data_IF_037078604182
#
_entry.id   IF_037078604182
#
_cell.length_a   1.000
_cell.length_b   1.000
_cell.length_c   1.000
_cell.angle_alpha   90.00
_cell.angle_beta   90.00
_cell.angle_gamma   90.00
#
_symmetry.space_group_name_H-M   'P 1'
#
loop_
_entity.id
_entity.type
_entity.pdbx_description
1 polymer ?
#
# COMPACT_ATOMS: atom_id res chain seq x y z
N UNK A 1 9.28 -0.81 18.78
CA UNK A 1 8.56 -0.42 17.23
C UNK A 1 6.91 -0.42 17.47
N UNK A 2 6.39 0.76 16.87
CA UNK A 2 4.97 0.92 16.55
C UNK A 2 4.68 -0.26 15.92
N UNK A 3 4.29 -1.59 16.44
CA UNK A 3 3.23 -2.64 16.01
C UNK A 3 2.18 -2.29 15.22
N UNK A 4 2.02 -0.91 15.54
CA UNK A 4 0.41 -0.47 14.32
C UNK A 4 1.18 -0.49 12.94
N UNK A 5 2.45 0.33 12.81
CA UNK A 5 3.00 0.52 11.25
C UNK A 5 3.51 -0.62 10.42
N UNK A 6 3.57 -1.67 11.37
CA UNK A 6 3.97 -2.76 10.54
C UNK A 6 2.66 -3.70 10.38
N UNK A 7 1.85 -3.56 10.72
CA UNK A 7 -0.15 -3.92 11.06
C UNK A 7 -0.14 -3.35 9.84
N UNK A 8 -0.36 -2.10 9.78
CA UNK A 8 -0.60 -0.97 8.75
C UNK A 8 -0.26 -1.82 7.48
N UNK A 9 1.27 -2.00 7.49
CA UNK A 9 1.82 -2.43 6.36
C UNK A 9 1.25 -3.54 5.67
N UNK A 10 0.97 -4.34 6.43
CA UNK A 10 0.38 -6.32 6.48
C UNK A 10 -0.93 -6.14 5.93
N UNK A 11 -1.91 -4.75 6.36
CA UNK A 11 -2.79 -5.09 5.98
C UNK A 11 -3.42 -4.11 4.90
N UNK A 12 -2.14 -3.51 4.42
CA UNK A 12 -2.15 -2.64 3.09
C UNK A 12 -2.24 -3.52 2.19
N UNK A 13 -1.15 -4.90 2.27
CA UNK A 13 -0.87 -5.95 1.35
C UNK A 13 -1.81 -6.82 1.19
N UNK A 14 -2.46 -6.95 2.04
CA UNK A 14 -4.05 -7.81 2.10
C UNK A 14 -5.03 -7.19 1.48
N UNK A 15 -4.88 -5.45 1.17
CA UNK A 15 -5.67 -4.78 0.63
C UNK A 15 -5.93 -4.30 -0.93
N UNK A 16 -4.70 -4.36 -0.94
CA UNK A 16 -4.23 -4.13 -2.96
C UNK A 16 -2.95 -4.94 -3.16
N UNK A 17 -2.42 -5.05 -3.95
CA UNK A 17 -1.96 -6.07 -4.95
C UNK A 17 -0.41 -5.43 -4.36
N UNK A 18 -0.06 -4.13 -4.77
CA UNK A 18 0.72 -3.21 -4.86
C UNK A 18 0.57 -2.16 -3.57
N UNK A 19 2.19 -1.82 -2.42
CA UNK A 19 2.53 -0.67 -1.45
C UNK A 19 3.58 -0.19 -2.06
N UNK A 20 3.79 0.83 -1.59
CA UNK A 20 5.00 1.61 -1.12
C UNK A 20 5.36 2.24 0.03
N UNK A 21 6.77 2.19 0.46
CA UNK A 21 6.73 3.15 1.84
C UNK A 21 7.64 3.88 1.33
N UNK A 22 7.35 5.18 1.55
CA UNK A 22 7.70 6.19 1.39
C UNK A 22 8.56 7.01 2.47
N UNK A 23 9.40 7.52 3.03
CA UNK A 23 9.70 7.77 3.71
C UNK A 23 11.51 8.53 3.81
N UNK A 24 12.00 9.02 4.88
CA UNK A 24 13.42 9.16 4.54
C UNK A 24 14.54 8.38 4.43
N UNK A 25 15.72 8.48 3.55
CA UNK A 25 16.59 7.55 3.37
C UNK A 25 17.03 7.31 4.59
N UNK A 26 17.36 6.07 4.84
CA UNK A 26 17.83 5.24 6.08
C UNK A 26 17.25 4.81 7.08
N UNK A 27 15.93 4.92 7.01
CA UNK A 27 14.86 4.91 7.76
C UNK A 27 14.16 3.55 7.94
N UNK A 28 14.78 2.66 7.39
CA UNK A 28 14.85 1.07 7.71
C UNK A 28 13.89 0.33 7.11
N UNK A 29 13.08 1.38 6.05
CA UNK A 29 12.02 0.58 5.01
C UNK A 29 12.39 -0.87 4.30
N UNK A 30 13.79 -1.08 4.16
CA UNK A 30 14.49 -1.96 2.95
C UNK A 30 14.58 -3.20 4.09
N UNK A 31 14.86 -3.08 5.49
CA UNK A 31 14.97 -4.15 5.93
C UNK A 31 13.11 -4.51 7.15
N UNK A 32 12.67 -3.72 6.64
CA UNK A 32 11.56 -3.59 7.24
C UNK A 32 10.43 -4.66 6.57
N UNK A 33 10.80 -4.41 4.50
CA UNK A 33 9.74 -5.41 3.68
C UNK A 33 10.60 -6.33 3.73
N UNK A 34 12.44 -6.16 3.72
CA UNK A 34 13.12 -7.80 3.46
C UNK A 34 12.18 -8.66 4.72
N UNK A 35 12.27 -8.56 5.65
CA UNK A 35 11.65 -9.07 6.89
C UNK A 35 10.52 -9.49 6.77
N UNK A 36 9.24 -8.71 6.22
CA UNK A 36 8.03 -8.95 6.19
C UNK A 36 7.92 -10.18 5.00
N UNK A 37 8.81 -9.99 4.38
CA UNK A 37 8.92 -10.90 3.00
C UNK A 37 8.68 -12.03 3.47
N UNK A 38 10.40 -12.16 4.31
CA UNK A 38 11.06 -14.04 4.86
C UNK A 38 9.79 -14.23 5.63
N UNK A 39 9.23 -13.09 6.26
CA UNK A 39 8.21 -13.98 7.34
C UNK A 39 6.70 -14.03 6.65
N UNK A 40 6.29 -13.93 5.48
CA UNK A 40 5.00 -14.36 4.78
C UNK A 40 5.32 -14.93 3.61
N UNK A 41 6.42 -15.70 3.12
CA UNK A 41 6.91 -16.43 1.74
C UNK A 41 8.01 -17.38 2.35
N UNK A 42 7.77 -18.59 1.54
CA UNK A 42 9.18 -19.20 1.50
C UNK A 42 10.64 -18.33 1.43
N UNK A 43 11.85 -18.63 1.94
CA UNK A 43 13.14 -17.61 1.77
C UNK A 43 13.92 -18.74 0.81
N UNK A 44 13.07 -18.18 -0.38
CA UNK A 44 14.20 -18.72 -1.23
C UNK A 44 14.02 -17.45 -2.72
N UNK A 45 14.39 -17.43 -3.55
CA UNK A 45 14.83 -16.42 -4.40
C UNK A 45 13.91 -16.55 -5.53
N UNK A 46 13.23 -17.31 -5.30
CA UNK A 46 11.92 -17.78 -6.36
C UNK A 46 10.50 -17.14 -6.09
N UNK A 47 10.29 -16.80 -4.49
CA UNK A 47 9.24 -16.28 -3.78
C UNK A 47 9.38 -15.33 -3.54
N UNK A 48 10.60 -14.50 -3.13
CA UNK A 48 11.31 -13.31 -3.04
C UNK A 48 12.63 -12.55 -4.12
N UNK A 49 11.72 -11.99 -4.87
CA UNK A 49 12.46 -10.98 -5.48
C UNK A 49 13.11 -9.49 -4.67
N UNK A 50 14.37 -9.31 -4.70
CA UNK A 50 14.53 -8.10 -4.00
C UNK A 50 15.56 -7.47 -5.70
N UNK A 51 14.71 -6.18 -6.11
CA UNK A 51 14.99 -5.84 -7.26
C UNK A 51 15.63 -3.91 -6.56
N UNK A 52 16.83 -3.81 -6.89
CA UNK A 52 17.42 -2.34 -7.11
C UNK A 52 16.11 -1.33 -7.90
N UNK A 53 15.48 -0.41 -8.20
CA UNK A 53 14.81 0.35 -8.59
C UNK A 53 15.97 1.26 -9.30
N UNK A 54 16.40 2.43 -8.80
CA UNK A 54 17.42 3.20 -9.29
C UNK A 54 18.34 3.23 -9.73
N UNK A 55 19.25 3.07 -10.29
CA UNK A 55 20.82 2.70 -11.00
C UNK A 55 21.44 3.82 -10.61
N UNK A 56 21.64 4.36 -8.85
CA UNK A 56 22.06 5.08 -8.31
C UNK A 56 23.73 5.24 -8.42
N UNK A 57 23.75 3.82 -8.92
CA UNK A 57 25.62 3.54 -9.17
C UNK A 57 26.02 4.15 -10.95
N UNK A 58 25.20 4.20 -11.99
CA UNK A 58 25.02 4.58 -13.11
C UNK A 58 25.39 5.94 -13.10
N UNK A 59 24.80 6.66 -12.00
CA UNK A 59 24.97 8.37 -12.37
C UNK A 59 26.91 8.83 -12.55
N UNK A 60 27.52 8.14 -11.96
CA UNK A 60 29.36 8.32 -12.18
C UNK A 60 29.66 7.86 -13.20
N UNK A 61 29.05 7.27 -14.20
CA UNK A 61 29.22 6.13 -15.86
C UNK A 61 29.19 7.35 -16.45
N UNK A 62 30.25 6.93 -18.07
CA UNK A 62 30.97 7.67 -19.05
C UNK A 62 29.30 7.44 -19.79
N UNK A 63 28.22 6.74 -19.65
CA UNK A 63 27.10 5.88 -20.38
C UNK A 63 26.01 5.52 -19.50
N UNK A 64 25.25 6.83 -18.36
CA UNK A 64 24.22 7.02 -17.95
C UNK A 64 22.89 5.95 -18.29
N UNK A 65 22.62 6.83 -19.81
CA UNK A 65 21.61 6.28 -20.33
C UNK A 65 21.59 4.72 -20.80
N UNK A 66 22.30 4.25 -20.93
CA UNK A 66 22.69 2.91 -21.54
C UNK A 66 22.47 1.74 -20.61
N UNK A 67 22.90 2.04 -19.41
CA UNK A 67 23.44 1.50 -18.33
C UNK A 67 21.90 1.22 -17.38
N UNK A 68 21.12 2.99 -17.39
CA UNK A 68 19.87 2.87 -16.47
C UNK A 68 18.65 1.82 -17.44
N UNK A 69 18.84 1.95 -19.02
CA UNK A 69 17.98 1.18 -20.12
C UNK A 69 18.27 -0.26 -19.72
N UNK A 70 19.57 -0.69 -19.86
CA UNK A 70 19.62 -2.25 -19.02
C UNK A 70 19.32 -2.49 -18.12
N UNK A 71 19.39 -1.58 -16.91
CA UNK A 71 18.76 -1.87 -15.49
C UNK A 71 17.28 -1.90 -15.54
N UNK A 72 16.55 -1.22 -15.91
CA UNK A 72 15.23 -1.17 -16.47
C UNK A 72 14.40 -2.42 -17.45
N UNK A 73 15.44 -2.94 -18.33
CA UNK A 73 15.04 -4.37 -18.68
C UNK A 73 14.97 -5.29 -18.16
N UNK A 74 16.36 -5.58 -17.29
CA UNK A 74 16.30 -5.96 -16.29
C UNK A 74 15.85 -6.43 -14.87
N UNK A 75 14.92 -5.35 -14.08
CA UNK A 75 14.17 -5.12 -13.42
C UNK A 75 12.66 -5.80 -13.76
N UNK A 76 12.49 -5.19 -15.42
CA UNK A 76 11.13 -5.87 -15.41
C UNK A 76 11.17 -7.76 -16.19
N UNK A 77 12.38 -8.18 -16.61
CA UNK A 77 12.82 -9.60 -16.71
C UNK A 77 12.25 -10.21 -15.58
N UNK A 78 12.86 -9.71 -14.63
CA UNK A 78 12.96 -10.11 -13.22
C UNK A 78 11.16 -10.48 -12.32
N UNK A 79 10.41 -9.10 -12.74
CA UNK A 79 9.20 -9.01 -12.66
C UNK A 79 8.54 -9.61 -13.27
N UNK A 80 8.44 -9.81 -14.57
CA UNK A 80 7.78 -11.17 -15.68
C UNK A 80 8.27 -12.50 -14.98
N UNK A 81 9.39 -13.04 -14.60
CA UNK A 81 9.45 -14.44 -14.00
C UNK A 81 8.90 -14.61 -13.01
N UNK A 82 8.84 -13.97 -12.30
CA UNK A 82 7.99 -13.81 -10.43
C UNK A 82 6.78 -13.82 -11.20
N UNK A 83 5.96 -13.02 -11.66
CA UNK A 83 4.37 -13.26 -12.40
C UNK A 83 4.26 -14.68 -12.92
N UNK A 84 5.17 -15.11 -13.52
CA UNK A 84 5.00 -16.40 -14.49
C UNK A 84 5.21 -17.73 -13.65
N UNK A 85 6.03 -17.39 -12.56
CA UNK A 85 6.49 -18.32 -11.28
C UNK A 85 4.58 -18.36 -10.71
N UNK A 86 4.64 -17.03 -9.80
CA UNK A 86 3.30 -17.18 -8.89
C UNK A 86 2.02 -17.58 -9.83
N UNK A 87 1.60 -17.71 -10.74
CA UNK A 87 0.78 -17.86 -11.43
C UNK A 87 0.82 -19.34 -12.13
N UNK A 88 1.50 -19.98 -11.76
CA UNK A 88 1.70 -21.89 -12.28
C UNK A 88 0.65 -22.25 -10.71
N UNK A 89 -0.26 -23.29 -11.41
CA UNK A 89 -1.36 -24.16 -10.36
C UNK A 89 -0.68 -24.49 -9.03
N UNK A 90 0.53 -25.12 -9.15
CA UNK A 90 1.07 -25.49 -8.13
C UNK A 90 1.55 -24.94 -6.85
N UNK A 91 1.66 -23.10 -6.93
CA UNK A 91 2.11 -22.46 -6.33
C UNK A 91 1.03 -21.65 -6.70
N UNK A 92 -0.23 -21.68 -6.28
CA UNK A 92 -1.67 -20.67 -6.22
C UNK A 92 -1.70 -20.62 -4.65
N UNK A 93 -1.09 -21.57 -3.79
CA UNK A 93 -1.14 -21.38 -2.06
C UNK A 93 0.22 -21.38 -1.45
N UNK A 94 0.89 -19.96 -2.50
CA UNK A 94 1.98 -19.41 -2.09
C UNK A 94 2.48 -17.98 -2.06
N UNK A 95 2.59 -17.68 -1.15
CA UNK A 95 3.14 -16.10 -1.67
C UNK A 95 4.32 -15.62 -2.29
N UNK A 96 4.00 -14.93 -3.19
CA UNK A 96 5.20 -14.44 -3.85
C UNK A 96 5.16 -12.81 -3.76
N UNK A 97 6.59 -12.36 -3.57
CA UNK A 97 6.92 -11.10 -3.23
C UNK A 97 7.92 -10.14 -4.19
N UNK A 98 7.68 -9.01 -4.72
CA UNK A 98 8.90 -8.62 -5.46
C UNK A 98 9.09 -7.19 -4.85
N UNK A 99 10.34 -7.13 -4.31
CA UNK A 99 10.83 -5.76 -4.01
C UNK A 99 11.34 -4.95 -5.31
N UNK A 100 10.67 -3.65 -5.14
CA UNK A 100 11.57 -2.81 -5.73
C UNK A 100 12.15 -1.51 -4.67
N UNK A 101 13.32 -1.63 -4.70
CA UNK A 101 13.80 -0.90 -3.42
C UNK A 101 14.29 0.02 -3.82
N UNK A 102 14.42 1.47 -3.17
CA UNK A 102 15.24 2.75 -3.70
C UNK A 102 14.54 3.38 -4.47
N UNK A 103 13.15 3.15 -5.57
CA UNK A 103 12.77 3.77 -6.45
C UNK A 103 12.42 5.22 -6.59
N UNK A 104 13.07 5.49 -7.93
CA UNK A 104 12.66 6.98 -8.40
C UNK A 104 11.17 7.53 -8.51
N UNK A 105 11.31 8.93 -8.47
CA UNK A 105 9.28 9.29 -9.11
C UNK A 105 9.42 9.02 -10.62
N UNK A 106 10.30 8.70 -11.34
CA UNK A 106 10.15 8.14 -12.80
C UNK A 106 9.63 6.95 -12.64
N UNK A 107 10.39 6.02 -11.89
CA UNK A 107 10.35 4.88 -11.55
C UNK A 107 8.28 3.98 -11.24
N UNK A 108 8.04 4.93 -10.26
CA UNK A 108 7.07 5.30 -9.51
C UNK A 108 5.88 5.71 -10.85
N UNK A 109 6.00 6.90 -11.27
CA UNK A 109 5.26 6.91 -12.53
C UNK A 109 5.12 5.68 -13.69
N UNK A 110 6.28 5.20 -14.09
CA UNK A 110 6.35 4.38 -15.34
C UNK A 110 6.02 2.95 -14.84
N UNK A 111 6.28 2.37 -13.71
CA UNK A 111 6.16 0.88 -13.50
C UNK A 111 5.27 1.33 -12.50
N UNK A 112 4.82 1.96 -11.03
CA UNK A 112 3.77 1.43 -10.67
C UNK A 112 2.25 2.23 -10.59
N UNK A 113 2.48 3.49 -10.70
CA UNK A 113 0.99 3.78 -11.56
C UNK A 113 0.58 3.06 -13.23
N UNK A 114 1.19 2.74 -13.82
CA UNK A 114 1.20 1.72 -14.85
C UNK A 114 0.20 0.60 -15.20
N UNK A 115 1.02 0.02 -14.15
CA UNK A 115 0.70 -1.55 -13.35
C UNK A 115 -0.74 -1.13 -12.45
N UNK A 116 -0.83 -0.62 -11.38
CA UNK A 116 -1.68 -0.54 -10.89
C UNK A 116 -3.19 -0.01 -11.69
N UNK A 117 -3.34 0.55 -12.89
CA UNK A 117 -4.14 1.53 -13.85
C UNK A 117 -4.70 -0.27 -14.54
N UNK A 118 -3.39 -0.58 -15.11
CA UNK A 118 -4.24 -2.07 -15.53
C UNK A 118 -4.28 -3.00 -15.34
N UNK A 119 -4.09 -3.14 -13.98
CA UNK A 119 -5.00 -4.14 -12.65
C UNK A 119 -6.17 -4.10 -12.74
N UNK A 120 -6.65 -2.92 -12.74
CA UNK A 120 -8.05 -2.39 -12.42
C UNK A 120 -8.54 -2.87 -13.95
N UNK A 121 -8.18 -3.14 -14.76
CA UNK A 121 -9.14 -3.91 -16.41
C UNK A 121 -8.29 -5.09 -16.57
N UNK A 122 -7.98 -6.10 -15.63
CA UNK A 122 -7.91 -7.28 -14.97
C UNK A 122 -6.78 -7.82 -15.87
N UNK A 123 -6.21 -7.06 -16.97
CA UNK A 123 -4.85 -7.59 -17.72
C UNK A 123 -3.70 -7.09 -17.85
N UNK A 124 -2.72 -7.09 -17.65
CA UNK A 124 -1.10 -6.37 -17.71
C UNK A 124 -0.23 -6.42 -19.46
N UNK A 125 -0.31 -5.82 -20.22
CA UNK A 125 0.21 -5.46 -21.49
C UNK A 125 1.57 -4.81 -21.47
N UNK A 126 1.82 -4.24 -20.44
CA UNK A 126 2.69 -2.90 -20.32
C UNK A 126 3.87 -3.45 -18.96
N UNK A 127 4.91 -3.66 -19.03
CA UNK A 127 5.43 -3.35 -17.35
C UNK A 127 7.16 -2.64 -17.70
N UNK A 128 7.28 -1.41 -16.76
CA UNK A 128 7.93 -0.32 -17.24
C UNK A 128 7.97 -0.04 -19.21
N UNK A 129 9.09 0.03 -19.58
CA UNK A 129 9.02 0.39 -20.84
C UNK A 129 8.72 -0.78 -21.87
N UNK A 130 8.42 -1.73 -21.41
CA UNK A 130 8.12 -3.18 -22.20
C UNK A 130 7.16 -3.61 -22.56
N UNK A 131 6.61 -3.85 -23.66
CA UNK A 131 5.39 -4.38 -24.19
C UNK A 131 5.24 -5.72 -24.20
N UNK A 132 4.33 -6.25 -23.86
CA UNK A 132 4.23 -7.50 -23.60
C UNK A 132 3.73 -8.03 -25.38
N UNK A 133 3.77 -9.37 -26.04
CA UNK A 133 3.22 -9.87 -26.52
C UNK A 133 1.70 -10.47 -26.70
N UNK A 134 1.48 -11.17 -25.56
CA UNK A 134 0.30 -11.31 -24.89
C UNK A 134 -0.01 -10.82 -23.62
N UNK A 135 -1.19 -10.46 -23.58
CA UNK A 135 -1.82 -10.04 -22.07
C UNK A 135 -1.30 -11.38 -21.07
N UNK A 136 -0.84 -10.73 -19.83
CA UNK A 136 -0.69 -11.55 -18.55
C UNK A 136 -1.72 -11.10 -17.31
N UNK A 137 -2.30 -12.19 -16.49
CA UNK A 137 -2.86 -12.28 -15.49
C UNK A 137 -2.20 -11.58 -14.49
N UNK A 138 -2.50 -10.71 -13.46
CA UNK A 138 -1.80 -10.72 -12.02
C UNK A 138 -2.16 -11.99 -11.46
N UNK A 139 -1.57 -12.74 -10.59
CA UNK A 139 -1.92 -13.42 -9.75
C UNK A 139 -1.88 -13.06 -8.33
N UNK A 140 -3.51 -13.89 -8.10
CA UNK A 140 -3.93 -13.34 -6.60
C UNK A 140 -2.76 -13.10 -5.13
N UNK A 141 -1.95 -14.44 -5.45
CA UNK A 141 -0.74 -14.44 -4.25
C UNK A 141 0.60 -13.90 -4.66
N UNK A 142 0.67 -12.94 -5.52
CA UNK A 142 1.78 -12.20 -5.46
C UNK A 142 1.71 -10.40 -4.91
N UNK A 143 2.85 -9.89 -4.44
CA UNK A 143 2.72 -8.39 -4.11
C UNK A 143 4.14 -8.23 -4.89
N UNK A 144 3.71 -6.68 -5.13
CA UNK A 144 4.85 -5.91 -5.21
C UNK A 144 5.07 -4.91 -4.55
N UNK A 145 6.00 -4.36 -3.64
CA UNK A 145 6.51 -3.54 -2.85
C UNK A 145 7.48 -2.63 -3.65
N UNK A 146 7.20 -1.45 -3.11
CA UNK A 146 8.26 -0.44 -3.16
C UNK A 146 8.76 0.33 -2.09
N UNK A 147 9.66 0.71 -2.23
CA UNK A 147 10.32 1.57 -0.99
C UNK A 147 11.07 2.86 -1.86
N UNK A 148 10.91 4.45 -1.31
CA UNK A 148 10.60 5.31 -1.86
C UNK A 148 11.67 6.05 -1.06
N UNK A 149 12.86 6.54 -0.76
CA UNK A 149 13.64 7.67 -0.11
C UNK A 149 12.86 9.26 -0.08
N UNK A 150 12.05 9.89 0.31
CA UNK A 150 11.49 11.10 0.39
C UNK A 150 11.13 11.04 1.61
N UNK A 151 10.97 12.96 1.90
CA UNK A 151 10.75 13.31 3.03
C UNK A 151 9.36 13.68 2.74
N UNK A 152 9.07 14.20 2.11
CA UNK A 152 7.40 14.51 1.62
C UNK A 152 6.68 13.81 0.11
N UNK A 153 5.63 13.30 0.13
CA UNK A 153 4.89 12.09 -0.88
C UNK A 153 4.08 13.11 -1.30
N UNK A 154 4.37 13.81 -3.10
CA UNK A 154 4.22 14.57 -3.72
C UNK A 154 3.28 13.64 -5.03
N UNK A 155 3.63 12.57 -5.23
CA UNK A 155 3.51 11.68 -6.49
C UNK A 155 2.00 11.39 -6.45
N UNK A 156 1.35 11.81 -5.74
CA UNK A 156 -0.64 11.51 -5.53
C UNK A 156 -0.91 11.67 -7.27
N UNK A 157 -1.68 9.90 -7.62
CA UNK A 157 -1.65 10.37 -8.95
C UNK A 157 -3.17 9.14 -8.95
N UNK A 158 -3.80 9.31 -9.33
CA UNK A 158 -5.20 8.98 -9.40
C UNK A 158 -4.90 6.80 -9.75
N UNK A 159 -4.54 7.42 -10.90
CA UNK A 159 -4.31 5.73 -11.78
C UNK A 159 -2.91 4.92 -10.71
N UNK A 160 -2.05 5.70 -9.98
CA UNK A 160 -1.32 4.84 -9.04
C UNK A 160 -2.60 4.39 -7.62
N UNK A 161 -3.56 5.21 -7.21
CA UNK A 161 -4.00 4.96 -5.83
C UNK A 161 -5.42 3.72 -6.12
N UNK A 162 -5.62 3.74 -7.64
CA UNK A 162 -6.18 2.55 -7.67
C UNK A 162 -5.97 1.36 -7.12
N UNK A 163 -4.90 0.46 -7.50
CA UNK A 163 -4.31 -0.44 -7.46
C UNK A 163 -3.18 -0.82 -6.17
N UNK A 164 -2.70 0.62 -5.95
CA UNK A 164 -1.39 0.88 -4.78
C UNK A 164 -1.96 1.27 -3.53
N UNK A 165 -1.17 1.09 -2.50
CA UNK A 165 -1.27 2.02 -0.85
C UNK A 165 -0.11 2.57 -0.96
N UNK A 166 0.03 3.92 -0.67
CA UNK A 166 1.50 4.63 -0.55
C UNK A 166 1.26 5.00 1.15
N UNK A 167 2.05 4.14 1.86
CA UNK A 167 2.37 4.60 3.21
C UNK A 167 4.16 5.39 3.46
N UNK A 168 3.27 6.42 4.51
CA UNK A 168 4.07 7.78 4.75
C UNK A 168 4.66 6.80 5.86
N UNK A 169 6.18 6.92 5.84
CA UNK A 169 7.40 6.10 6.73
C UNK A 169 7.97 7.02 7.24
N UNK A 170 7.74 6.91 8.65
CA UNK A 170 8.43 8.02 9.25
C UNK A 170 9.46 7.78 10.55
N UNK A 171 9.84 6.37 10.45
CA UNK A 171 11.02 6.15 11.56
C UNK A 171 12.24 6.16 11.43
N UNK A 172 13.00 7.07 11.88
CA UNK A 172 14.86 6.71 11.95
C UNK A 172 14.95 6.39 13.37
N UNK A 173 15.06 5.13 13.04
CA UNK A 173 16.06 4.61 14.53
C UNK A 173 16.77 3.31 14.03
N UNK A 174 17.88 3.19 14.11
CA UNK A 174 19.02 2.17 14.03
C UNK A 174 18.63 1.14 14.03
N UNK A 175 18.27 0.43 12.32
CA UNK A 175 17.43 -0.81 12.59
C UNK A 175 18.25 -2.23 13.32
N UNK A 176 18.44 -3.08 13.82
CA UNK A 176 18.46 -3.87 14.15
C UNK A 176 17.57 -4.89 13.55
N UNK A 177 17.59 -5.90 12.83
CA UNK A 177 16.88 -6.47 12.28
C UNK A 177 15.50 -7.25 12.72
N UNK A 178 14.47 -6.86 12.25
CA UNK A 178 13.25 -6.75 13.19
C UNK A 178 13.26 -8.28 13.63
N UNK A 179 13.50 -8.42 14.90
CA UNK A 179 12.71 -9.99 15.66
C UNK A 179 10.80 -9.80 15.66
N UNK A 180 10.72 -10.26 13.68
CA UNK A 180 9.39 -10.46 13.68
C UNK A 180 8.38 -11.55 14.32
N UNK A 181 8.24 -11.35 15.42
CA UNK A 181 7.62 -12.07 16.65
C UNK A 181 7.03 -13.17 15.66
N UNK A 182 6.58 -14.35 15.18
CA UNK A 182 6.16 -15.42 14.32
C UNK A 182 4.70 -15.52 14.86
N UNK A 183 4.88 -15.16 16.23
CA UNK A 183 3.94 -15.94 17.46
C UNK A 183 2.01 -16.07 16.78
N UNK A 184 2.22 -14.74 16.37
CA UNK A 184 0.26 -14.78 15.89
C UNK A 184 -0.07 -13.75 14.56
N UNK A 185 1.10 -13.29 13.84
CA UNK A 185 0.28 -12.26 12.90
C UNK A 185 1.24 -12.75 11.06
N UNK A 186 2.03 -14.06 10.77
CA UNK A 186 2.70 -14.07 9.87
C UNK A 186 2.63 -15.56 9.61
N UNK A 187 1.65 -16.55 9.68
CA UNK A 187 1.42 -17.43 8.88
C UNK A 187 1.28 -16.84 7.58
N UNK A 188 1.72 -17.69 6.48
CA UNK A 188 1.72 -17.58 5.28
C UNK A 188 0.26 -18.08 4.75
N UNK A 189 -0.04 -18.96 5.40
CA UNK A 189 -1.86 -19.46 4.77
C UNK A 189 -2.56 -18.42 5.33
N UNK A 190 -2.48 -18.26 6.87
CA UNK A 190 -3.64 -17.25 7.07
C UNK A 190 -3.91 -15.98 6.39
N UNK A 191 -2.30 -15.40 6.05
CA UNK A 191 -2.41 -14.21 4.81
C UNK A 191 -3.08 -14.46 3.93
N UNK A 192 -2.80 -15.30 2.73
CA UNK A 192 -3.62 -15.74 1.68
C UNK A 192 -5.15 -16.01 1.75
N UNK A 193 -5.42 -17.18 2.85
CA UNK A 193 -6.86 -17.43 2.72
C UNK A 193 -7.73 -16.05 3.93
N UNK A 194 -7.06 -14.71 4.30
CA UNK A 194 -7.30 -13.60 4.87
C UNK A 194 -7.33 -12.59 3.97
N UNK A 195 -6.82 -12.76 3.03
CA UNK A 195 -6.72 -12.04 1.77
C UNK A 195 -8.25 -11.53 1.23
N UNK A 196 -8.62 -10.13 1.51
CA UNK A 196 -9.86 -9.55 1.02
C UNK A 196 -9.77 -8.43 0.41
N UNK A 197 -10.38 -8.59 -1.48
CA UNK A 197 -10.25 -7.22 -2.34
C UNK A 197 -11.37 -7.06 -2.71
N UNK A 198 -12.02 -8.23 -2.81
CA UNK A 198 -13.76 -8.09 -3.51
C UNK A 198 -14.92 -7.17 -2.15
N UNK A 199 -15.61 -6.44 -2.81
CA UNK A 199 -16.26 -5.58 -2.47
C UNK A 199 -16.96 -6.18 -1.07
N UNK A 200 -17.43 -7.33 -2.14
CA UNK A 200 -19.07 -7.70 -1.39
C UNK A 200 -18.73 -8.65 -0.40
N UNK A 201 -17.38 -9.05 -0.35
CA UNK A 201 -16.90 -10.14 0.76
C UNK A 201 -16.51 -8.93 1.79
N UNK A 202 -15.71 -7.77 2.00
CA UNK A 202 -15.16 -7.35 2.64
C UNK A 202 -17.10 -6.40 3.27
N UNK A 203 -17.72 -5.97 2.68
CA UNK A 203 -19.14 -5.59 3.32
C UNK A 203 -19.69 -6.81 4.34
N UNK A 204 -19.71 -8.00 3.88
CA UNK A 204 -19.75 -9.25 4.42
C UNK A 204 -18.96 -9.49 5.84
N UNK A 205 -17.91 -9.38 5.66
CA UNK A 205 -16.90 -9.60 6.86
C UNK A 205 -16.88 -8.43 7.80
N UNK A 206 -16.92 -7.21 7.31
CA UNK A 206 -17.01 -6.09 8.62
C UNK A 206 -18.55 -5.81 8.96
N UNK A 207 -19.08 -5.97 8.34
CA UNK A 207 -21.16 -5.59 9.03
C UNK A 207 -21.05 -5.84 10.68
N UNK A 208 -20.95 -6.73 10.74
CA UNK A 208 -21.13 -7.94 12.11
C UNK A 208 -20.36 -6.70 13.40
N UNK A 209 -18.88 -6.51 13.00
CA UNK A 209 -18.50 -5.70 13.86
C UNK A 209 -18.52 -4.31 14.26
N UNK A 210 -19.72 -3.81 12.61
CA UNK A 210 -20.19 -2.02 12.74
C UNK A 210 -21.25 -2.30 13.45
N UNK A 211 -22.12 -3.62 13.06
CA UNK A 211 -23.35 -3.72 13.87
C UNK A 211 -23.48 -3.16 15.13
N UNK A 212 -22.54 -3.80 16.12
CA UNK A 212 -22.16 -3.70 17.34
C UNK A 212 -21.72 -2.42 17.67
N UNK A 213 -21.45 -1.32 17.25
CA UNK A 213 -20.87 0.27 17.56
C UNK A 213 -21.95 0.95 17.23
N UNK A 214 -21.89 2.07 18.47
CA UNK A 214 -22.50 3.64 17.47
C UNK A 214 -21.72 4.05 16.54
N UNK A 215 -22.71 4.36 15.89
CA UNK A 215 -22.05 5.10 14.55
C UNK A 215 -20.67 4.86 13.79
N UNK A 216 -20.71 3.81 13.65
CA UNK A 216 -18.79 3.48 13.44
C UNK A 216 -18.31 4.50 12.30
N UNK A 217 -19.22 4.87 10.97
CA UNK A 217 -18.57 5.07 9.91
C UNK A 217 -18.86 6.65 9.81
N UNK A 218 -19.71 7.38 11.08
CA UNK A 218 -20.10 8.86 11.03
C UNK A 218 -19.63 9.68 10.83
N UNK A 219 -17.82 9.59 11.21
CA UNK A 219 -16.86 10.68 10.56
C UNK A 219 -16.57 10.06 9.51
N UNK A 220 -16.87 8.67 8.52
CA UNK A 220 -16.07 8.45 7.53
C UNK A 220 -17.54 9.46 6.37
N UNK A 221 -18.53 9.25 6.95
CA UNK A 221 -19.58 9.90 6.04
C UNK A 221 -19.42 11.27 5.85
N UNK A 222 -18.73 12.36 7.61
CA UNK A 222 -18.67 12.97 7.15
C UNK A 222 -17.29 13.95 6.31
N UNK A 223 -16.72 13.31 6.40
CA UNK A 223 -15.36 13.53 5.56
C UNK A 223 -15.77 13.18 4.04
N UNK A 224 -16.07 12.13 3.46
CA UNK A 224 -16.93 11.62 1.81
C UNK A 224 -18.00 12.77 1.58
N UNK A 225 -18.72 13.69 2.62
CA UNK A 225 -19.55 14.54 2.13
C UNK A 225 -18.51 15.66 2.22
N UNK A 226 -17.55 16.19 2.45
CA UNK A 226 -16.58 17.13 2.65
C UNK A 226 -15.88 16.78 0.58
N UNK A 227 -15.41 15.96 1.21
CA UNK A 227 -14.30 15.62 -0.28
C UNK A 227 -15.60 15.15 -1.58
N UNK A 228 -16.50 14.74 -1.32
CA UNK A 228 -17.20 14.26 -2.46
C UNK A 228 -17.86 14.94 -3.71
N UNK A 229 -17.26 16.64 -3.98
CA UNK A 229 -17.41 17.66 -4.80
C UNK A 229 -15.72 17.16 -5.59
N UNK A 230 -15.22 16.90 -4.98
CA UNK A 230 -13.43 17.01 -5.69
C UNK A 230 -13.29 15.41 -5.91
N UNK A 231 -13.57 14.07 -5.36
CA UNK A 231 -13.31 13.20 -5.60
C UNK A 231 -13.85 12.47 -7.02
N UNK A 232 -13.72 12.39 -7.84
CA UNK A 232 -14.45 11.67 -9.41
C UNK A 232 -15.06 10.54 -8.92
N UNK A 233 -14.05 9.42 -7.92
CA UNK A 233 -14.30 8.34 -7.94
C UNK A 233 -14.09 8.07 -6.48
N UNK A 234 -15.51 8.80 -5.73
CA UNK A 234 -15.44 8.43 -4.68
C UNK A 234 -16.11 7.30 -3.87
N UNK A 235 -16.87 6.80 -4.65
CA UNK A 235 -17.55 5.42 -4.16
C UNK A 235 -16.46 4.17 -4.16
N UNK A 236 -15.36 4.36 -5.43
CA UNK A 236 -14.77 3.13 -5.13
C UNK A 236 -13.64 2.81 -4.27
N UNK A 237 -13.78 4.69 -4.06
CA UNK A 237 -12.32 5.21 -2.61
C UNK A 237 -13.17 4.33 -1.40
N UNK A 238 -14.28 4.70 -0.73
CA UNK A 238 -15.01 4.37 0.25
C UNK A 238 -15.22 2.01 0.01
N UNK A 239 -15.48 1.94 -1.37
CA UNK A 239 -15.53 0.34 -1.14
C UNK A 239 -13.81 -0.25 -1.14
N UNK A 240 -12.74 0.54 -1.23
CA UNK A 240 -11.50 0.69 -0.96
C UNK A 240 -11.44 0.47 0.51
N UNK A 241 -11.74 1.33 1.37
CA UNK A 241 -11.68 1.68 2.40
C UNK A 241 -12.24 0.29 3.47
N UNK A 242 -13.63 0.32 2.96
CA UNK A 242 -14.34 -1.26 3.20
C UNK A 242 -13.52 -2.33 3.32
N UNK A 243 -12.47 -2.63 2.15
CA UNK A 243 -11.95 -3.67 2.21
C UNK A 243 -10.58 -3.75 3.11
N UNK A 244 -9.73 -2.58 3.28
CA UNK A 244 -8.97 -2.23 4.35
C UNK A 244 -9.70 -2.39 5.82
N UNK A 245 -10.84 -1.76 5.82
CA UNK A 245 -11.11 -1.94 7.76
C UNK A 245 -11.34 -4.01 6.87
N UNK A 246 -12.05 -4.63 6.39
CA UNK A 246 -12.49 -5.82 6.64
C UNK A 246 -10.83 -6.63 6.63
N UNK A 247 -10.14 -6.40 6.22
CA UNK A 247 -8.74 -6.88 6.25
C UNK A 247 -7.89 -6.63 7.54
N UNK A 248 -8.13 -5.61 8.28
CA UNK A 248 -7.97 -5.35 10.02
C UNK A 248 -8.71 -5.71 10.91
N UNK A 249 -9.24 -7.22 10.27
CA UNK A 249 -10.06 -8.44 11.43
C UNK A 249 -8.97 -9.71 10.78
N UNK A 250 -8.47 -10.59 11.89
CA UNK A 250 -8.40 -12.16 10.99
C UNK A 250 -9.50 -12.12 10.87
N UNK A 251 -8.73 -14.16 10.07
CA UNK A 251 -10.16 -14.85 9.94
C UNK A 251 -11.03 -15.30 11.24
N UNK A 252 -10.77 -15.13 12.22
CA UNK A 252 -11.36 -15.44 13.43
C UNK A 252 -12.01 -14.45 14.11
N UNK A 253 -11.97 -13.14 13.26
CA UNK A 253 -12.75 -11.86 13.80
C UNK A 253 -11.63 -11.30 14.91
N UNK A 254 -10.66 -11.27 15.32
CA UNK A 254 -9.91 -10.67 16.17
C UNK A 254 -9.23 -9.38 15.29
N UNK A 255 -9.70 -8.32 16.21
CA UNK A 255 -8.51 -6.99 15.72
C UNK A 255 -6.72 -7.08 15.00
N UNK A 256 -6.57 -6.62 14.46
CA UNK A 256 -5.28 -6.67 14.48
C UNK A 256 -4.48 -5.77 14.66
N UNK A 257 -5.17 -4.50 14.89
CA UNK A 257 -4.49 -3.60 15.26
C UNK A 257 -4.03 -3.34 16.97
N UNK A 258 -5.88 -3.54 17.57
CA UNK A 258 -5.86 -3.90 19.13
C UNK A 258 -7.13 -5.28 19.32
N UNK A 259 -6.79 -5.76 20.58
CA UNK A 259 -7.85 -6.30 20.88
C UNK A 259 -8.94 -6.16 20.91
N UNK A 260 -9.87 -5.14 21.26
CA UNK A 260 -10.59 -3.96 21.82
C UNK A 260 -11.07 -4.16 20.56
N UNK A 261 -12.44 -4.10 19.74
CA UNK A 261 -12.89 -4.07 18.97
C UNK A 261 -13.41 -2.47 17.99
N UNK A 262 -13.49 -2.15 19.13
CA UNK A 262 -13.90 -0.34 18.97
C UNK A 262 -12.37 0.59 18.45
N UNK A 263 -11.07 0.05 19.40
CA UNK A 263 -10.15 0.82 19.13
C UNK A 263 -9.46 0.10 17.75
N UNK A 264 -9.68 -1.01 17.75
CA UNK A 264 -9.32 -1.38 16.68
C UNK A 264 -9.57 -0.69 15.55
N UNK A 265 -10.77 -0.72 14.89
CA UNK A 265 -11.48 -0.10 14.19
C UNK A 265 -11.32 1.45 13.96
N UNK A 266 -11.50 2.14 15.13
CA UNK A 266 -10.72 3.63 15.29
C UNK A 266 -9.50 3.33 14.66
N UNK A 267 -8.42 2.62 14.83
CA UNK A 267 -7.03 2.98 14.39
C UNK A 267 -7.05 2.50 12.87
N UNK A 268 -8.05 1.45 12.39
CA UNK A 268 -7.92 1.18 10.89
C UNK A 268 -9.02 1.90 10.60
N UNK A 269 -9.89 2.81 10.66
CA UNK A 269 -10.65 3.91 10.12
C UNK A 269 -8.84 5.09 9.83
N UNK A 270 -8.82 5.56 11.01
CA UNK A 270 -7.55 6.84 10.67
C UNK A 270 -6.59 6.18 9.45
N UNK A 271 -6.25 5.31 9.68
CA UNK A 271 -5.64 4.89 8.67
C UNK A 271 -6.01 4.26 7.08
N UNK A 272 -7.38 4.23 7.46
CA UNK A 272 -7.75 3.97 5.84
C UNK A 272 -8.29 5.57 5.07
N UNK A 273 -8.33 6.10 5.99
CA UNK A 273 -8.67 7.65 5.56
C UNK A 273 -7.65 7.97 5.24
N UNK A 274 -6.09 8.42 5.75
CA UNK A 274 -5.24 8.78 5.50
C UNK A 274 -4.61 8.48 4.17
N UNK A 275 -4.41 6.80 3.68
CA UNK A 275 -3.86 6.58 2.92
C UNK A 275 -4.59 6.48 1.90
N UNK A 276 -5.83 6.25 1.76
CA UNK A 276 -6.78 5.77 0.45
C UNK A 276 -7.81 7.16 0.47
N UNK A 277 -8.45 7.51 1.42
CA UNK A 277 -9.26 8.74 0.58
C UNK A 277 -9.04 10.47 0.81
N UNK A 278 -7.79 10.72 1.66
CA UNK A 278 -7.64 11.73 1.89
C UNK A 278 -6.68 12.34 0.40
N UNK A 279 -5.73 11.31 0.01
CA UNK A 279 -4.49 11.57 -0.79
C UNK A 279 -5.31 11.77 -2.20
N UNK A 280 -6.41 11.67 -2.57
CA UNK A 280 -7.38 11.73 -4.15
C UNK A 280 -7.93 13.12 -3.98
N UNK A 281 -7.75 13.69 -2.68
CA UNK A 281 -8.14 14.96 -2.90
C UNK A 281 -7.13 16.27 -2.11
N UNK A 282 -5.60 15.59 -2.33
CA UNK A 282 -4.77 16.06 -2.19
C UNK A 282 -4.11 17.90 -2.04
N UNK A 283 -4.65 17.91 -3.59
CA UNK A 283 -5.12 19.58 -4.09
C UNK A 283 -5.79 20.16 -3.68
N UNK A 284 -6.74 20.10 -3.76
CA UNK A 284 -7.99 20.57 -2.57
C UNK A 284 -7.57 20.80 -0.99
N UNK A 285 -7.07 19.78 -0.63
CA UNK A 285 -6.77 20.03 1.16
C UNK A 285 -5.89 21.18 0.83
N UNK A 286 -4.39 21.08 0.35
CA UNK A 286 -3.56 21.88 0.12
C UNK A 286 -4.41 23.69 -0.36
N UNK A 287 -5.16 24.17 -1.07
CA UNK A 287 -5.09 25.36 -2.11
C UNK A 287 -6.60 26.00 -0.98
N UNK A 288 -7.30 25.38 -0.40
CA UNK A 288 -8.86 25.14 0.13
C UNK A 288 -9.00 25.05 1.48
N UNK A 289 -8.74 26.67 2.39
CA UNK A 289 -8.52 26.63 3.64
C UNK A 289 -9.78 26.19 4.20
N UNK A 290 -10.79 26.37 3.76
CA UNK A 290 -12.60 26.13 3.89
C UNK A 290 -12.86 24.12 3.75
N UNK A 291 -11.88 23.65 3.15
CA UNK A 291 -12.14 22.09 2.74
C UNK A 291 -10.85 21.41 4.18
N UNK A 292 -9.74 22.17 4.70
CA UNK A 292 -8.81 21.61 5.26
C UNK A 292 -9.46 21.63 6.87
N UNK A 293 -9.96 23.51 7.14
CA UNK A 293 -10.63 23.30 8.47
C UNK A 293 -12.05 22.42 8.74
N UNK A 294 -12.77 22.23 7.91
CA UNK A 294 -13.68 21.52 8.02
C UNK A 294 -13.52 20.05 8.32
N UNK A 295 -12.44 19.68 7.69
CA UNK A 295 -11.70 17.95 8.02
C UNK A 295 -11.21 18.41 8.90
N UNK A 296 -10.39 19.48 9.65
CA UNK A 296 -9.66 19.34 11.19
C UNK A 296 -11.21 19.06 12.13
N UNK A 297 -12.12 19.53 11.62
CA UNK A 297 -13.42 19.42 13.09
C UNK A 297 -13.66 18.57 12.92
N UNK A 298 -13.55 17.82 11.74
CA UNK A 298 -14.00 15.89 11.97
C UNK A 298 -12.79 15.23 12.88
N UNK A 299 -11.90 15.20 12.01
CA UNK A 299 -10.56 14.00 12.81
C UNK A 299 -9.58 14.83 13.63
N UNK A 300 -9.51 15.88 14.53
CA UNK A 300 -8.81 16.33 15.34
C UNK A 300 -8.82 15.44 16.24
N UNK A 301 -9.78 15.31 16.47
CA UNK A 301 -9.82 14.27 18.29
C UNK A 301 -9.95 12.80 18.04
N UNK A 302 -10.12 12.29 17.30
CA UNK A 302 -10.32 10.55 17.16
C UNK A 302 -9.27 10.42 16.18
N UNK A 303 -8.86 10.70 14.71
CA UNK A 303 -7.71 10.52 13.73
C UNK A 303 -6.77 10.85 13.57
N UNK A 304 -5.81 10.88 14.74
CA UNK A 304 -4.46 11.58 14.80
C UNK A 304 -3.96 11.44 13.35
N UNK A 305 -3.65 10.48 12.53
CA UNK A 305 -2.68 10.86 11.46
C UNK A 305 -3.58 11.09 10.30
N UNK A 306 -4.63 11.12 10.20
CA UNK A 306 -5.51 11.78 9.09
C UNK A 306 -5.59 13.13 9.18
N UNK A 307 -5.52 13.94 10.90
CA UNK A 307 -5.58 15.20 10.85
C UNK A 307 -4.05 15.72 10.97
N UNK A 308 -2.90 14.54 10.88
CA UNK A 308 -1.39 15.10 11.03
C UNK A 308 -1.07 15.12 9.33
N UNK A 309 -1.97 14.10 8.37
CA UNK A 309 -1.77 14.46 7.01
C UNK A 309 -2.31 15.91 6.37
N UNK A 310 -3.88 16.23 6.86
CA UNK A 310 -4.89 17.34 6.74
C UNK A 310 -3.99 18.35 7.54
N UNK A 311 -3.03 18.76 7.98
CA UNK A 311 -2.40 19.86 8.51
C UNK A 311 -1.32 19.93 7.73
N UNK A 312 -0.16 19.20 7.35
CA UNK A 312 1.19 18.74 7.19
C UNK A 312 0.61 19.30 5.27
N UNK A 313 -0.51 19.09 5.11
CA UNK A 313 -0.62 19.91 3.34
C UNK A 313 -1.05 21.72 3.49
N UNK A 314 -1.45 22.08 4.93
CA UNK A 314 -1.55 23.34 4.87
C UNK A 314 -0.10 24.02 4.88
N UNK A 315 1.08 23.63 5.32
CA UNK A 315 2.38 23.92 5.39
C UNK A 315 2.76 24.27 4.40
N UNK A 316 2.80 23.52 3.30
CA UNK A 316 3.16 23.76 2.21
C UNK A 316 2.42 24.49 0.96
N UNK A 317 2.10 25.51 1.58
CA UNK A 317 1.52 26.73 0.57
C UNK A 317 2.20 28.12 0.61
#
# INVERSE_FOLDING_TARGET
MDQAEITNFYVALKSKPLAILAGPAHSGKTALVRGLAQSLSEQDDLFIQMITGHPWWAEGSNNVASHTELHIRFSTEKVLSIIEEAARPGNADQVFIACLIQISPAELMSFFSEVSYQLQNGQIMRLGDTHLIEPIFFPSNLRIIGTMDTNSFDWWDDDLLLSTTVIQWSQASEFSEPIINRGVMLDEHEFLQSCIRDKDAAYRKIYPVLRQQRQPLYSLLQVEATLRKYISSLDLAIDEVMIYLANSWSRLGNGLFHPSPDRNLAIALDLAITQLLLPRAVDEIRSKEMVRDRLLCILADKYPRSAGFTILQGIEV
#
